data_IF_899781485909
#
_entry.id   IF_899781485909
#
_cell.length_a   1.000
_cell.length_b   1.000
_cell.length_c   1.000
_cell.angle_alpha   90.00
_cell.angle_beta   90.00
_cell.angle_gamma   90.00
#
_symmetry.space_group_name_H-M   'P 1'
#
loop_
_entity.id
_entity.type
_entity.pdbx_description
1 polymer ?
#
# COMPACT_ATOMS: atom_id res chain seq x y z
N UNK A 1 -12.10 -10.34 -19.65
CA UNK A 1 -10.56 -9.43 -20.53
C UNK A 1 -11.16 -8.58 -21.83
N UNK A 2 -11.53 -9.11 -23.04
CA UNK A 2 -12.04 -8.53 -23.92
C UNK A 2 -12.25 -6.79 -23.53
N UNK A 3 -13.04 -6.72 -22.45
CA UNK A 3 -13.52 -5.74 -22.25
C UNK A 3 -12.66 -4.04 -21.32
N UNK A 4 -11.85 -4.77 -20.39
CA UNK A 4 -10.87 -4.07 -19.90
C UNK A 4 -9.69 -3.84 -20.59
N UNK A 5 -9.31 -4.89 -21.41
CA UNK A 5 -8.19 -4.32 -22.31
C UNK A 5 -8.31 -3.34 -23.45
N UNK A 6 -9.99 -3.32 -23.61
CA UNK A 6 -10.12 -2.54 -24.98
C UNK A 6 -10.68 -1.37 -24.30
N UNK A 7 -11.34 -1.38 -22.98
CA UNK A 7 -11.38 0.56 -21.67
C UNK A 7 -10.16 1.11 -22.57
N UNK A 8 -8.64 0.73 -22.15
CA UNK A 8 -7.28 0.98 -21.61
C UNK A 8 -7.31 1.49 -23.29
N UNK A 9 -7.74 1.42 -24.38
CA UNK A 9 -7.23 1.68 -25.85
C UNK A 9 -7.48 2.63 -26.21
N UNK A 10 -9.15 3.89 -25.84
CA UNK A 10 -9.30 4.93 -26.27
C UNK A 10 -9.66 6.09 -25.79
N UNK A 11 -8.74 6.17 -24.84
CA UNK A 11 -8.71 7.73 -23.99
C UNK A 11 -7.22 7.68 -22.98
N UNK A 12 -6.95 9.16 -23.53
CA UNK A 12 -5.13 9.33 -22.22
C UNK A 12 -6.14 9.52 -20.97
N UNK A 13 -7.40 10.22 -21.01
CA UNK A 13 -8.37 9.86 -19.71
C UNK A 13 -8.62 8.49 -19.20
N UNK A 14 -8.64 7.50 -19.58
CA UNK A 14 -9.06 6.08 -19.56
C UNK A 14 -8.06 4.92 -18.30
N UNK A 15 -6.91 5.44 -18.31
CA UNK A 15 -6.25 4.68 -17.43
C UNK A 15 -6.14 5.18 -15.93
N UNK A 16 -5.89 6.83 -16.05
CA UNK A 16 -6.59 7.40 -14.45
C UNK A 16 -7.82 6.45 -14.23
N UNK A 17 -9.03 6.23 -14.71
CA UNK A 17 -10.35 5.43 -14.47
C UNK A 17 -9.97 3.86 -14.63
N UNK A 18 -8.83 3.06 -15.00
CA UNK A 18 -8.47 1.91 -14.65
C UNK A 18 -7.82 1.93 -13.32
N UNK A 19 -6.93 2.82 -13.00
CA UNK A 19 -6.16 2.80 -11.64
C UNK A 19 -6.85 3.61 -10.83
N UNK A 20 -7.88 4.20 -10.90
CA UNK A 20 -8.70 4.90 -9.86
C UNK A 20 -9.76 3.48 -9.64
N UNK A 21 -10.28 2.88 -10.52
CA UNK A 21 -11.31 1.54 -10.86
C UNK A 21 -10.39 0.62 -9.54
N UNK A 22 -8.97 0.13 -10.19
CA UNK A 22 -8.41 -0.96 -9.75
C UNK A 22 -8.51 -0.52 -8.12
N UNK A 23 -8.47 0.78 -7.85
CA UNK A 23 -7.94 1.11 -6.64
C UNK A 23 -9.00 1.76 -6.00
N UNK A 24 -10.55 2.09 -6.38
CA UNK A 24 -11.54 2.05 -6.05
C UNK A 24 -12.80 0.87 -6.62
N UNK A 25 -12.81 0.45 -5.64
CA UNK A 25 -13.29 -1.11 -6.76
C UNK A 25 -14.83 -1.38 -5.75
N UNK A 26 -15.29 0.21 -5.47
CA UNK A 26 -16.70 0.14 -5.50
C UNK A 26 -17.27 1.43 -5.59
N UNK A 27 -18.39 1.95 -5.73
CA UNK A 27 -19.27 3.23 -6.25
C UNK A 27 -19.34 4.24 -5.81
N UNK A 28 -18.40 4.04 -4.59
CA UNK A 28 -18.09 5.66 -3.74
C UNK A 28 -17.28 6.14 -4.02
N UNK A 29 -16.26 5.64 -5.06
CA UNK A 29 -15.04 6.93 -5.50
C UNK A 29 -13.84 7.03 -4.39
N UNK A 30 -13.94 6.77 -3.32
CA UNK A 30 -12.91 6.53 -2.48
C UNK A 30 -11.86 5.43 -2.74
N UNK A 31 -10.42 5.71 -2.75
CA UNK A 31 -9.29 4.60 -2.44
C UNK A 31 -9.22 4.30 -1.02
N UNK A 32 -10.16 3.08 -0.69
CA UNK A 32 -10.46 2.38 0.47
C UNK A 32 -9.40 2.20 1.69
N UNK A 33 -8.25 1.74 0.74
CA UNK A 33 -6.56 1.27 1.96
C UNK A 33 -6.56 2.63 2.27
N UNK A 34 -6.35 4.20 1.91
CA UNK A 34 -5.76 5.00 1.87
C UNK A 34 -6.91 6.10 3.08
N UNK A 35 -7.81 5.48 2.95
CA UNK A 35 -8.84 6.25 3.76
C UNK A 35 -9.06 5.56 5.11
N UNK A 36 -8.85 4.36 4.93
CA UNK A 36 -8.72 3.61 6.13
C UNK A 36 -7.28 3.50 7.06
N UNK A 37 -6.31 3.98 6.27
CA UNK A 37 -5.26 4.31 6.83
C UNK A 37 -5.07 5.63 7.73
N UNK A 38 -5.95 6.62 6.81
CA UNK A 38 -6.08 8.09 7.52
C UNK A 38 -7.39 7.68 8.74
N UNK A 39 -8.07 7.31 8.50
CA UNK A 39 -9.18 6.69 9.59
C UNK A 39 -8.30 6.13 11.52
N UNK A 40 -7.43 5.34 10.78
CA UNK A 40 -6.84 4.51 11.71
C UNK A 40 -5.74 5.22 12.69
N UNK A 41 -5.21 6.48 11.59
CA UNK A 41 -4.01 7.42 12.68
C UNK A 41 -4.61 8.30 13.23
N UNK A 42 -5.96 8.69 13.01
CA UNK A 42 -7.14 10.02 13.16
C UNK A 42 -7.51 9.03 14.65
N UNK A 43 -7.89 7.81 14.83
CA UNK A 43 -8.40 6.98 15.94
C UNK A 43 -7.41 6.44 17.20
N UNK A 44 -5.91 6.66 16.67
CA UNK A 44 -4.67 6.18 17.15
C UNK A 44 -4.38 7.80 18.04
N UNK A 45 -4.27 8.54 16.93
CA UNK A 45 -3.89 9.95 17.86
C UNK A 45 -4.86 10.45 18.39
N UNK A 46 -6.14 10.54 18.73
CA UNK A 46 -6.96 10.89 19.74
C UNK A 46 -6.53 9.86 21.01
N UNK A 47 -6.81 8.74 21.12
CA UNK A 47 -5.98 8.05 21.74
C UNK A 47 -4.98 7.95 22.78
N UNK A 48 -4.18 8.12 22.17
CA UNK A 48 -2.59 8.74 22.67
C UNK A 48 -2.73 9.75 23.84
N UNK A 49 -2.12 8.75 24.95
CA UNK A 49 -2.26 9.93 26.27
C UNK A 49 -3.42 9.66 27.04
N UNK A 50 -4.05 8.63 26.30
CA UNK A 50 -5.36 8.30 27.13
C UNK A 50 -4.68 6.73 27.70
N UNK A 51 -5.10 6.05 29.12
CA UNK A 51 -5.19 5.06 29.45
C UNK A 51 -5.58 3.90 28.60
N UNK A 52 -4.83 2.64 28.04
CA UNK A 52 -4.82 1.57 27.69
C UNK A 52 -6.53 1.16 27.75
N UNK A 53 -6.94 0.90 28.83
CA UNK A 53 -8.13 0.32 29.76
C UNK A 53 -9.13 0.81 29.29
N UNK A 54 -9.39 2.49 28.66
CA UNK A 54 -10.82 3.28 28.02
C UNK A 54 -10.33 3.13 26.56
N UNK A 55 -9.61 2.38 25.83
CA UNK A 55 -9.34 2.25 24.55
C UNK A 55 -10.28 1.33 24.04
N UNK A 56 -11.34 1.19 23.09
CA UNK A 56 -12.14 0.00 22.03
C UNK A 56 -10.91 -0.99 21.58
N UNK A 57 -11.67 -2.06 21.30
CA UNK A 57 -10.82 -3.30 20.62
C UNK A 57 -10.60 -2.54 19.13
N UNK A 58 -11.50 -2.20 18.58
CA UNK A 58 -11.26 -1.32 17.21
C UNK A 58 -9.56 -0.18 17.26
N UNK A 59 -9.76 0.37 18.50
CA UNK A 59 -8.76 1.37 18.69
C UNK A 59 -7.29 0.32 18.90
N UNK A 60 -7.15 -0.54 19.89
CA UNK A 60 -6.42 -1.74 20.06
C UNK A 60 -6.05 -2.09 18.80
N UNK A 61 -6.52 -2.31 18.06
CA UNK A 61 -6.49 -3.62 17.12
C UNK A 61 -5.29 -2.21 15.95
N UNK A 62 -6.30 -1.26 15.72
CA UNK A 62 -5.24 0.05 15.05
C UNK A 62 -4.23 0.01 15.13
N UNK A 63 -3.81 0.42 16.84
CA UNK A 63 -2.43 0.64 17.69
C UNK A 63 -1.60 -0.66 17.53
N UNK A 64 -2.01 -2.07 17.60
CA UNK A 64 -1.43 -3.11 17.24
C UNK A 64 -0.78 -3.13 15.93
N UNK A 65 -1.66 -2.98 14.66
CA UNK A 65 -1.21 -3.00 13.47
C UNK A 65 0.13 -1.62 13.54
N UNK A 66 -0.20 -0.36 13.99
CA UNK A 66 0.51 0.40 13.62
C UNK A 66 2.34 -0.11 14.18
N UNK A 67 1.91 -0.29 15.62
CA UNK A 67 3.33 -0.99 16.11
C UNK A 67 3.48 -1.99 15.80
N UNK A 68 3.25 -2.85 14.81
CA UNK A 68 3.75 -4.02 13.98
C UNK A 68 4.93 -3.87 13.55
N UNK A 69 4.34 -2.97 12.62
CA UNK A 69 5.15 -2.26 11.79
C UNK A 69 5.96 -0.97 11.37
N UNK A 70 5.76 -0.34 12.59
CA UNK A 70 6.55 0.95 13.04
C UNK A 70 6.83 0.84 14.18
N UNK A 71 7.14 0.12 14.91
CA UNK A 71 7.84 -0.32 16.12
C UNK A 71 6.84 0.24 17.10
N UNK A 72 6.68 -0.60 18.77
CA UNK A 72 6.34 -0.74 19.63
C UNK A 72 6.68 0.61 20.50
N UNK A 73 5.90 0.85 21.21
CA UNK A 73 6.49 2.22 22.26
C UNK A 73 5.70 2.00 23.26
N UNK A 74 5.79 2.86 24.42
CA UNK A 74 5.18 2.55 26.10
C UNK A 74 4.28 4.26 25.82
N UNK A 75 2.86 4.12 25.86
CA UNK A 75 2.17 5.38 25.95
C UNK A 75 1.90 5.83 27.23
N UNK A 76 3.04 5.47 28.68
CA UNK A 76 3.13 5.84 29.64
C UNK A 76 4.32 6.78 29.57
N UNK A 77 4.82 6.26 28.49
CA UNK A 77 6.39 7.38 28.31
C UNK A 77 5.83 8.23 27.42
N UNK A 78 5.52 9.63 27.86
CA UNK A 78 5.52 11.14 27.53
C UNK A 78 6.68 11.14 26.15
N UNK A 79 7.63 11.01 25.94
CA UNK A 79 8.72 11.21 25.00
C UNK A 79 8.04 10.01 23.63
N UNK A 80 8.07 8.89 23.74
CA UNK A 80 7.61 7.91 23.23
C UNK A 80 6.36 8.35 22.41
N UNK A 81 5.30 8.42 23.55
CA UNK A 81 4.19 8.89 22.60
C UNK A 81 4.20 10.50 21.88
N UNK A 82 5.16 11.10 21.79
CA UNK A 82 5.54 12.44 20.94
C UNK A 82 6.05 11.93 20.18
N UNK A 83 6.70 10.73 20.22
CA UNK A 83 7.74 10.48 19.11
C UNK A 83 7.01 9.77 18.16
N UNK A 84 5.67 8.65 18.46
CA UNK A 84 4.30 8.18 17.59
C UNK A 84 3.72 9.26 17.46
N UNK A 85 3.10 10.51 18.00
CA UNK A 85 2.57 11.33 16.74
C UNK A 85 3.25 11.91 15.85
N UNK A 86 4.51 12.18 15.82
CA UNK A 86 5.19 12.93 15.11
C UNK A 86 5.54 11.31 13.43
N UNK A 87 5.69 10.35 13.90
CA UNK A 87 5.59 9.30 13.28
C UNK A 87 4.19 8.95 12.05
N UNK A 88 3.23 9.28 13.08
CA UNK A 88 1.69 9.01 12.43
C UNK A 88 1.18 10.38 11.67
N UNK A 89 1.90 11.24 11.90
CA UNK A 89 1.38 13.13 11.21
C UNK A 89 2.39 12.27 9.74
N UNK A 90 3.59 12.05 10.14
CA UNK A 90 4.57 11.55 8.02
C UNK A 90 3.40 10.89 7.50
N UNK A 91 3.37 9.54 8.02
CA UNK A 91 2.38 8.78 7.57
C UNK A 91 0.91 9.66 6.83
N UNK A 92 0.30 10.37 7.84
CA UNK A 92 -0.38 10.83 7.24
C UNK A 92 -0.48 11.74 6.29
N UNK A 93 0.37 12.90 6.72
CA UNK A 93 0.84 13.64 5.37
C UNK A 93 0.90 12.99 3.88
N UNK A 94 1.67 11.79 4.11
CA UNK A 94 2.34 11.11 3.15
C UNK A 94 0.72 10.42 2.21
N UNK A 95 -0.03 9.90 2.86
CA UNK A 95 -1.60 9.46 2.68
C UNK A 95 -2.21 10.35 1.84
N UNK A 96 -2.35 11.62 2.61
CA UNK A 96 -3.08 12.55 2.08
C UNK A 96 -2.31 13.36 0.98
N UNK A 97 -0.86 13.13 0.69
CA UNK A 97 -0.47 13.84 -0.56
C UNK A 97 -0.92 12.88 -2.04
N UNK A 98 -0.69 11.30 -1.47
CA UNK A 98 -1.28 9.54 -2.10
C UNK A 98 -2.64 10.10 -2.74
N UNK A 99 -3.50 10.58 -1.43
CA UNK A 99 -5.17 10.49 -2.25
C UNK A 99 -5.22 11.85 -2.79
N UNK A 100 -4.63 12.83 -2.74
CA UNK A 100 -4.59 14.02 -3.80
C UNK A 100 -4.40 13.71 -5.10
N UNK A 101 -2.79 13.02 -5.43
CA UNK A 101 -1.87 12.42 -6.93
C UNK A 101 -3.40 11.83 -7.29
N UNK A 102 -3.98 10.48 -6.69
CA UNK A 102 -5.25 9.67 -7.30
C UNK A 102 -6.19 10.27 -7.73
N UNK A 103 -6.67 11.01 -6.42
CA UNK A 103 -8.53 11.94 -6.70
C UNK A 103 -8.44 12.54 -7.32
N UNK A 104 -6.94 13.78 -7.45
CA UNK A 104 -7.21 14.79 -8.01
C UNK A 104 -6.57 15.25 -9.39
N UNK A 105 -6.15 14.17 -9.83
CA UNK A 105 -5.39 13.81 -11.19
C UNK A 105 -4.29 14.41 -11.19
N UNK A 106 -3.28 14.33 -9.89
CA UNK A 106 -2.08 15.32 -9.91
C UNK A 106 -1.06 14.39 -9.89
N UNK A 107 -1.14 13.21 -9.78
CA UNK A 107 0.26 12.39 -10.04
C UNK A 107 1.00 12.08 -11.09
N UNK A 108 1.37 13.20 -11.75
CA UNK A 108 2.00 12.71 -12.99
C UNK A 108 2.53 11.16 -13.34
N UNK A 109 1.87 10.59 -13.76
CA UNK A 109 2.56 8.97 -14.29
C UNK A 109 1.98 8.57 -15.47
N UNK A 110 2.63 8.13 -16.18
CA UNK A 110 2.63 7.02 -17.45
C UNK A 110 2.26 5.67 -16.90
N UNK A 111 1.22 4.88 -17.60
CA UNK A 111 1.14 3.90 -17.30
C UNK A 111 1.22 2.87 -18.53
N UNK A 112 1.66 1.89 -18.25
CA UNK A 112 1.53 0.81 -19.45
C UNK A 112 1.71 -0.75 -18.53
N UNK A 113 0.99 -1.08 -20.05
CA UNK A 113 0.41 -3.27 -19.52
C UNK A 113 1.51 -3.80 -19.71
N UNK A 114 2.63 -3.47 -20.05
CA UNK A 114 3.71 -4.37 -20.44
C UNK A 114 4.92 -3.61 -20.44
N UNK A 115 6.21 -4.57 -20.59
CA UNK A 115 7.22 -3.97 -20.18
C UNK A 115 8.32 -3.32 -21.98
N UNK A 116 7.23 -3.44 -22.75
CA UNK A 116 7.83 -2.72 -24.25
C UNK A 116 7.92 -1.78 -24.36
N UNK A 117 7.47 -0.78 -23.75
CA UNK A 117 8.01 0.95 -23.99
C UNK A 117 8.94 0.87 -23.19
N UNK A 118 9.92 0.21 -22.57
CA UNK A 118 11.16 0.15 -21.85
C UNK A 118 12.31 0.17 -22.98
N UNK A 119 12.52 0.45 -23.55
CA UNK A 119 14.07 1.03 -24.59
C UNK A 119 14.78 1.54 -23.70
N UNK A 120 15.49 0.60 -23.50
CA UNK A 120 17.40 1.08 -23.73
C UNK A 120 17.15 1.88 -24.95
N UNK A 121 18.25 3.12 -24.48
CA UNK A 121 18.49 3.75 -26.19
C UNK A 121 19.60 2.95 -26.09
N UNK A 122 19.86 1.97 -26.76
CA UNK A 122 21.17 1.22 -27.40
C UNK A 122 21.49 1.36 -28.55
N UNK A 123 21.71 2.77 -29.05
CA UNK A 123 22.29 3.37 -30.20
C UNK A 123 23.93 3.38 -29.79
N UNK A 124 24.50 2.64 -29.13
CA UNK A 124 24.77 1.08 -28.90
C UNK A 124 23.49 0.32 -29.12
N UNK A 125 23.47 0.05 -30.76
CA UNK A 125 23.13 -0.89 -31.25
C UNK A 125 22.04 -1.45 -32.11
N UNK A 126 22.11 -1.87 -33.08
CA UNK A 126 21.48 -1.66 -34.46
C UNK A 126 20.75 -3.57 -34.39
N UNK A 127 19.21 -3.63 -34.46
CA UNK A 127 18.79 -4.59 -35.48
C UNK A 127 18.17 -5.91 -34.79
N UNK A 128 17.38 -6.68 -34.47
CA UNK A 128 16.36 -7.24 -34.94
C UNK A 128 15.39 -8.07 -33.96
N UNK A 129 14.27 -7.60 -33.94
CA UNK A 129 13.20 -8.58 -33.75
C UNK A 129 12.01 -8.14 -34.49
N UNK A 130 11.09 -8.96 -35.51
CA UNK A 130 10.03 -9.01 -36.22
C UNK A 130 9.26 -9.84 -34.87
N UNK A 131 8.17 -9.10 -34.36
CA UNK A 131 6.44 -9.56 -34.30
C UNK A 131 5.82 -8.85 -33.82
N UNK A 132 4.53 -7.86 -34.34
CA UNK A 132 3.60 -6.64 -34.05
C UNK A 132 3.00 -7.52 -32.92
N UNK A 133 2.96 -6.48 -31.91
CA UNK A 133 1.74 -6.83 -31.12
C UNK A 133 2.02 -5.46 -30.20
N UNK A 134 1.24 -4.69 -30.51
CA UNK A 134 0.89 -3.72 -29.58
C UNK A 134 2.54 -2.87 -29.31
N UNK A 135 2.79 -2.02 -29.73
CA UNK A 135 3.92 -1.00 -29.79
C UNK A 135 3.57 0.10 -28.84
N UNK A 136 3.70 0.55 -27.36
CA UNK A 136 3.40 1.37 -27.04
C UNK A 136 4.53 2.68 -26.80
N UNK A 137 4.07 3.89 -26.87
CA UNK A 137 5.00 5.15 -26.70
C UNK A 137 6.51 4.69 -26.29
N UNK A 138 7.30 4.46 -26.86
CA UNK A 138 9.22 4.56 -26.00
C UNK A 138 9.19 5.50 -24.95
N UNK A 139 9.59 5.31 -23.58
CA UNK A 139 9.85 6.18 -23.29
C UNK A 139 11.87 6.22 -22.66
N UNK A 140 11.93 7.08 -23.06
CA UNK A 140 13.90 7.21 -22.99
C UNK A 140 14.37 7.59 -21.53
N UNK A 141 15.97 7.41 -21.51
CA UNK A 141 16.39 7.70 -19.92
C UNK A 141 16.17 6.89 -18.78
N UNK A 142 14.99 6.03 -19.00
CA UNK A 142 15.45 4.97 -17.40
C UNK A 142 16.33 4.58 -17.72
N UNK A 143 16.57 4.55 -16.19
CA UNK A 143 17.62 4.16 -15.34
C UNK A 143 18.69 2.65 -16.13
N UNK A 144 19.21 1.93 -16.16
CA UNK A 144 20.03 0.55 -17.04
C UNK A 144 19.86 -0.40 -15.81
N UNK A 145 19.82 -0.13 -14.74
CA UNK A 145 20.30 -1.24 -13.70
C UNK A 145 18.45 -2.19 -13.76
N UNK A 146 17.44 -1.74 -14.28
CA UNK A 146 16.25 -2.04 -14.33
C UNK A 146 15.55 -3.21 -15.57
N UNK A 147 16.41 -3.43 -16.61
CA UNK A 147 15.85 -3.61 -18.05
C UNK A 147 16.15 -4.97 -18.58
N UNK A 148 14.88 -5.53 -19.47
CA UNK A 148 14.81 -6.49 -20.37
C UNK A 148 14.34 -7.82 -19.32
N UNK A 149 12.58 -8.05 -19.96
CA UNK A 149 12.40 -9.30 -19.23
C UNK A 149 11.93 -9.15 -17.64
N UNK A 150 11.99 -7.81 -16.85
CA UNK A 150 11.36 -8.26 -15.54
C UNK A 150 10.12 -8.86 -15.55
N UNK A 151 9.20 -8.17 -16.41
CA UNK A 151 7.87 -8.90 -16.74
C UNK A 151 7.41 -10.23 -17.17
N UNK A 152 8.56 -10.48 -17.78
CA UNK A 152 8.90 -12.01 -18.30
C UNK A 152 9.92 -12.95 -17.51
N UNK A 153 10.03 -12.48 -16.62
CA UNK A 153 10.39 -12.97 -14.91
C UNK A 153 9.07 -13.43 -14.24
N UNK A 154 8.66 -15.15 -13.58
CA UNK A 154 7.42 -15.04 -13.36
C UNK A 154 6.78 -14.42 -12.04
N UNK A 155 7.62 -13.34 -11.10
CA UNK A 155 7.33 -13.21 -9.94
C UNK A 155 7.27 -11.33 -9.89
N UNK A 156 7.48 -10.68 -10.81
CA UNK A 156 6.83 -9.40 -10.62
C UNK A 156 5.32 -9.01 -10.92
N UNK A 157 4.95 -8.08 -10.59
CA UNK A 157 3.46 -7.93 -10.56
C UNK A 157 3.35 -6.73 -11.38
N UNK A 158 4.07 -5.84 -10.80
CA UNK A 158 4.05 -4.38 -11.12
C UNK A 158 5.37 -3.89 -11.30
N UNK A 159 5.85 -2.21 -11.22
CA UNK A 159 7.12 -1.79 -11.16
C UNK A 159 7.02 -0.17 -11.21
N UNK A 160 7.56 0.58 -10.51
CA UNK A 160 7.54 2.16 -10.89
C UNK A 160 8.74 1.97 -11.10
N UNK A 161 9.06 2.97 -12.05
CA UNK A 161 10.19 3.77 -11.75
C UNK A 161 10.45 4.79 -12.31
N UNK A 162 11.67 6.07 -12.25
CA UNK A 162 11.25 7.18 -12.02
C UNK A 162 12.39 7.55 -13.55
N UNK A 163 12.34 7.95 -14.37
CA UNK A 163 13.52 7.98 -15.78
C UNK A 163 14.50 9.21 -14.85
N UNK A 164 15.47 9.46 -15.87
CA UNK A 164 16.71 10.38 -15.17
C UNK A 164 16.84 11.47 -16.10
N UNK A 165 17.04 12.64 -15.25
CA UNK A 165 17.07 13.73 -14.36
C UNK A 165 15.64 13.30 -13.78
N UNK A 166 14.90 12.41 -13.23
CA UNK A 166 13.89 12.59 -12.89
C UNK A 166 12.63 13.65 -13.03
N UNK A 167 12.36 13.16 -14.76
CA UNK A 167 11.46 13.75 -15.69
C UNK A 167 9.79 13.56 -15.63
N UNK A 168 9.83 12.08 -14.84
CA UNK A 168 9.02 11.35 -15.61
C UNK A 168 8.80 9.96 -14.55
N UNK A 169 7.66 9.85 -13.62
CA UNK A 169 7.38 8.13 -13.19
C UNK A 169 6.45 7.48 -14.29
N UNK A 170 7.07 6.42 -14.11
CA UNK A 170 6.66 5.54 -15.04
C UNK A 170 5.46 4.05 -14.53
N UNK A 171 4.78 3.91 -14.16
CA UNK A 171 4.27 2.78 -13.83
C UNK A 171 4.04 1.32 -14.77
N UNK A 172 4.67 0.73 -14.83
CA UNK A 172 4.65 -0.79 -15.71
C UNK A 172 3.64 -1.54 -15.08
N UNK A 173 3.09 -2.08 -15.73
CA UNK A 173 2.26 -3.64 -14.83
C UNK A 173 1.90 -4.85 -15.80
N UNK A 174 3.05 -5.72 -15.14
CA UNK A 174 3.03 -6.69 -15.97
C UNK A 174 2.10 -8.13 -16.44
N UNK A 175 2.35 -8.81 -17.08
CA UNK A 175 1.32 -9.88 -17.59
C UNK A 175 0.62 -10.42 -16.35
N UNK A 176 1.69 -11.20 -15.46
CA UNK A 176 1.62 -11.97 -14.37
C UNK A 176 -0.15 -11.31 -13.75
N UNK A 177 0.08 -10.06 -13.52
CA UNK A 177 -0.70 -9.19 -12.92
C UNK A 177 -2.32 -9.29 -13.59
N UNK A 178 -2.35 -9.02 -14.32
CA UNK A 178 -3.56 -9.46 -15.15
C UNK A 178 -4.16 -10.65 -15.03
N UNK A 179 -3.92 -11.69 -14.76
CA UNK A 179 -3.90 -12.95 -14.46
C UNK A 179 -4.64 -13.46 -12.77
N UNK A 180 -3.74 -12.18 -12.08
CA UNK A 180 -4.06 -12.20 -10.18
C UNK A 180 -5.51 -11.24 -10.20
N UNK A 181 -5.59 -10.00 -11.21
CA UNK A 181 -6.75 -9.44 -10.96
C UNK A 181 -8.30 -10.06 -11.71
N UNK A 182 -7.94 -11.26 -12.11
CA UNK A 182 -9.40 -11.76 -12.06
C UNK A 182 -9.61 -12.86 -10.72
N UNK A 183 -8.64 -12.81 -9.99
CA UNK A 183 -9.08 -13.54 -8.54
C UNK A 183 -10.05 -12.78 -7.13
N UNK A 184 -9.54 -12.58 -5.99
CA UNK A 184 -10.34 -11.87 -5.14
C UNK A 184 -9.38 -10.78 -4.99
N UNK A 185 -9.96 -9.16 -4.57
CA UNK A 185 -9.41 -8.18 -3.80
C UNK A 185 -9.81 -7.86 -2.82
N UNK A 186 -9.12 -7.38 -2.14
CA UNK A 186 -8.85 -6.67 -0.93
C UNK A 186 -10.81 -6.57 -0.09
N UNK A 187 -11.28 -5.80 -0.92
CA UNK A 187 -12.42 -5.56 -0.47
C UNK A 187 -13.43 -6.82 -0.54
N UNK A 188 -13.20 -8.08 -1.07
CA UNK A 188 -14.13 -9.46 -1.06
C UNK A 188 -13.41 -10.00 0.21
N UNK A 189 -12.19 -9.89 0.86
CA UNK A 189 -11.71 -10.27 1.79
C UNK A 189 -12.28 -9.34 3.19
N UNK A 190 -12.99 -7.96 3.01
CA UNK A 190 -13.37 -7.10 4.01
C UNK A 190 -14.89 -7.26 3.95
N UNK A 191 -15.33 -7.82 2.98
CA UNK A 191 -16.80 -7.88 3.26
C UNK A 191 -17.15 -9.65 4.02
N UNK A 192 -16.36 -10.25 3.91
CA UNK A 192 -15.87 -11.83 4.49
C UNK A 192 -16.69 -11.25 6.64
N UNK A 193 -16.80 -12.46 6.42
CA UNK A 193 -17.23 -12.79 7.67
C UNK A 193 -15.99 -13.26 8.44
N UNK A 194 -15.76 -12.68 9.93
CA UNK A 194 -14.47 -12.74 10.66
C UNK A 194 -13.62 -14.85 10.91
N UNK A 195 -15.39 -15.37 10.52
CA UNK A 195 -15.59 -17.22 10.84
C UNK A 195 -14.52 -17.47 9.51
N UNK A 196 -14.73 -16.32 8.10
CA UNK A 196 -14.36 -16.97 7.12
C UNK A 196 -12.90 -17.05 7.21
N UNK A 197 -12.42 -15.62 7.64
CA UNK A 197 -10.86 -15.35 7.40
C UNK A 197 -9.89 -15.76 8.67
N UNK A 198 -10.68 -16.20 10.13
CA UNK A 198 -9.52 -16.08 11.23
C UNK A 198 -8.90 -17.24 10.91
N UNK A 199 -7.58 -16.58 11.57
CA UNK A 199 -6.32 -17.71 11.09
C UNK A 199 -5.69 -17.69 9.69
N UNK A 200 -6.64 -16.78 8.96
CA UNK A 200 -5.25 -16.66 7.07
C UNK A 200 -4.73 -15.48 7.85
N UNK A 201 -3.26 -15.84 7.20
CA UNK A 201 -1.98 -15.01 7.29
C UNK A 201 -2.49 -13.75 6.12
N UNK A 202 -2.26 -12.78 6.61
CA UNK A 202 -1.98 -11.45 5.43
C UNK A 202 -1.42 -10.68 4.42
N UNK A 203 -0.14 -12.03 4.59
CA UNK A 203 0.59 -12.14 3.42
C UNK A 203 -0.02 -12.65 2.22
N UNK A 204 -0.89 -13.71 2.21
CA UNK A 204 -1.08 -14.64 1.60
C UNK A 204 -2.55 -13.79 0.74
N UNK A 205 -3.15 -12.85 2.11
CA UNK A 205 -4.53 -12.12 1.48
C UNK A 205 -3.80 -10.68 0.56
N UNK A 206 -2.66 -10.28 0.79
CA UNK A 206 -2.19 -9.31 0.03
C UNK A 206 -1.52 -9.96 -1.28
N UNK A 207 -1.00 -11.02 -1.08
CA UNK A 207 -0.27 -12.00 -2.31
C UNK A 207 -1.28 -12.03 -3.64
N UNK A 208 -2.79 -12.87 -3.20
CA UNK A 208 -3.64 -12.43 -3.92
C UNK A 208 -4.76 -11.45 -4.15
N UNK A 209 -4.53 -10.05 -3.72
CA UNK A 209 -5.14 -8.85 -3.59
C UNK A 209 -3.85 -8.21 -4.75
N UNK A 210 -3.96 -8.20 -6.09
CA UNK A 210 -3.33 -7.41 -6.85
C UNK A 210 -3.22 -5.87 -6.75
N UNK A 211 -4.22 -5.22 -5.95
CA UNK A 211 -4.07 -3.51 -6.07
C UNK A 211 -3.28 -3.51 -4.87
N UNK A 212 -3.12 -4.09 -4.28
CA UNK A 212 -1.76 -3.71 -3.05
C UNK A 212 -0.54 -3.90 -3.83
N UNK A 213 -0.53 -4.60 -4.41
CA UNK A 213 0.93 -4.25 -5.14
C UNK A 213 1.02 -2.66 -6.10
N UNK A 214 -0.13 -2.93 -6.95
CA UNK A 214 -0.23 -1.44 -7.33
C UNK A 214 0.01 -0.37 -6.11
N UNK A 215 -0.68 -0.07 -5.05
CA UNK A 215 -0.42 0.40 -4.21
C UNK A 215 0.98 0.81 -3.75
N UNK A 216 1.62 -0.23 -3.30
CA UNK A 216 2.92 -0.51 -2.92
C UNK A 216 3.95 0.42 -4.05
N UNK A 217 3.82 -0.12 -5.69
CA UNK A 217 4.22 0.36 -7.15
C UNK A 217 4.18 2.32 -6.96
N UNK A 218 3.09 2.57 -6.55
CA UNK A 218 2.74 4.39 -6.35
C UNK A 218 3.48 4.95 -5.81
N UNK A 219 3.59 4.15 -4.53
CA UNK A 219 4.50 4.67 -3.24
C UNK A 219 5.91 5.17 -3.64
N UNK A 220 7.03 4.44 -4.96
CA UNK A 220 7.64 4.83 -5.43
C UNK A 220 7.92 5.93 -6.58
N UNK A 221 6.77 6.55 -6.68
CA UNK A 221 6.96 7.33 -7.77
C UNK A 221 7.95 9.03 -7.53
N UNK A 222 9.31 8.96 -7.80
CA UNK A 222 9.85 9.48 -6.72
C UNK A 222 9.71 11.41 -7.55
N UNK A 223 9.26 11.44 -8.92
CA UNK A 223 8.74 12.56 -9.27
C UNK A 223 7.88 13.50 -8.22
N UNK A 224 6.84 12.95 -8.19
CA UNK A 224 5.68 13.18 -7.24
C UNK A 224 6.03 13.21 -6.24
N UNK A 225 6.44 12.84 -5.08
CA UNK A 225 7.28 12.61 -4.04
C UNK A 225 8.45 12.97 -3.54
N UNK A 226 9.08 13.17 -4.70
CA UNK A 226 10.75 13.89 -4.33
C UNK A 226 11.56 13.31 -3.01
N UNK A 227 11.42 13.91 -1.67
CA UNK A 227 12.07 13.32 -0.56
C UNK A 227 11.83 12.42 0.23
N UNK A 228 10.28 12.33 0.18
CA UNK A 228 9.02 11.68 0.55
C UNK A 228 8.81 10.72 -0.21
N UNK A 229 9.42 10.28 -1.36
CA UNK A 229 8.98 9.08 -1.55
C UNK A 229 9.62 7.81 -0.65
N UNK A 230 8.81 6.64 -1.11
CA UNK A 230 9.37 5.50 -0.20
C UNK A 230 10.09 4.51 -1.07
N UNK A 231 10.91 3.81 -0.59
CA UNK A 231 11.37 2.71 -1.27
C UNK A 231 11.30 1.43 -0.89
N UNK A 232 12.43 0.60 -1.36
CA UNK A 232 12.60 -0.69 -0.92
C UNK A 232 13.38 -1.13 0.34
N UNK A 233 13.57 -1.27 1.01
CA UNK A 233 14.35 -0.95 2.22
C UNK A 233 14.67 -2.51 2.39
N UNK A 234 16.17 -2.49 2.73
CA UNK A 234 16.66 -3.94 3.37
C UNK A 234 16.53 -3.80 5.12
N UNK A 235 15.99 -4.99 5.25
CA UNK A 235 16.76 -5.40 7.11
C UNK A 235 17.37 -6.55 6.91
N UNK A 236 18.60 -6.78 7.53
CA UNK A 236 19.25 -7.72 7.77
C UNK A 236 20.07 -8.46 6.78
N UNK A 237 20.13 -7.59 5.12
CA UNK A 237 20.41 -8.15 3.98
C UNK A 237 19.48 -8.22 2.90
N UNK A 238 18.04 -8.21 3.75
CA UNK A 238 16.82 -8.72 2.92
C UNK A 238 16.21 -7.88 2.73
N UNK A 239 15.02 -7.14 1.37
CA UNK A 239 14.17 -6.91 1.68
C UNK A 239 13.09 -6.93 2.28
N UNK A 240 12.40 -6.12 2.80
CA UNK A 240 11.16 -5.75 3.59
C UNK A 240 10.04 -6.01 3.24
N UNK A 241 10.05 -7.14 2.00
CA UNK A 241 8.67 -7.46 1.60
C UNK A 241 7.92 -8.77 2.51
N UNK A 242 7.11 -8.94 2.71
CA UNK A 242 6.54 -9.69 3.78
C UNK A 242 6.24 -9.27 5.51
N UNK A 243 4.84 -9.40 6.09
CA UNK A 243 4.83 -8.97 7.45
C UNK A 243 5.95 -9.05 8.46
N UNK A 244 6.79 -10.12 8.22
CA UNK A 244 7.84 -10.26 9.59
C UNK A 244 8.97 -9.47 9.03
N UNK A 245 8.79 -9.59 8.04
CA UNK A 245 9.92 -8.35 7.83
C UNK A 245 9.62 -6.83 7.58
N UNK A 246 9.09 -6.38 7.63
CA UNK A 246 8.38 -5.00 8.28
C UNK A 246 7.86 -4.90 9.58
N UNK A 247 7.94 -6.13 9.99
CA UNK A 247 7.56 -5.90 11.57
C UNK A 247 9.14 -5.57 12.34
N UNK A 248 10.34 -6.65 11.91
CA UNK A 248 11.26 -6.55 11.64
C UNK A 248 12.31 -5.29 11.75
N UNK A 249 11.28 -4.51 10.31
CA UNK A 249 12.52 -3.34 10.48
C UNK A 249 11.51 -2.28 11.35
N UNK A 250 10.11 -2.54 11.40
CA UNK A 250 9.67 -1.07 12.46
C UNK A 250 10.34 -1.23 14.12
N UNK A 251 10.86 -2.64 14.36
CA UNK A 251 11.40 -3.10 15.83
C UNK A 251 12.66 -2.67 15.81
N UNK A 252 13.62 -2.50 14.90
CA UNK A 252 15.07 -1.89 14.52
C UNK A 252 14.96 -0.83 14.74
N UNK A 253 13.77 0.15 14.19
CA UNK A 253 13.97 1.49 13.96
C UNK A 253 13.36 2.05 15.53
N UNK A 254 12.41 1.47 16.13
CA UNK A 254 11.97 2.11 17.90
C UNK A 254 12.51 3.32 18.02
N UNK A 255 14.05 3.38 18.41
CA UNK A 255 14.93 4.37 19.14
C UNK A 255 14.82 5.50 17.68
N UNK A 256 14.73 5.39 16.57
CA UNK A 256 15.08 6.20 16.00
C UNK A 256 14.48 7.76 16.43
N UNK A 257 14.58 8.86 16.63
CA UNK A 257 13.96 9.89 16.88
C UNK A 257 13.67 10.54 15.58
N UNK A 258 14.79 11.03 14.68
CA UNK A 258 14.82 11.56 13.31
C UNK A 258 13.77 10.77 12.64
N UNK A 259 12.13 11.63 12.15
CA UNK A 259 11.73 11.10 11.27
C UNK A 259 12.19 10.47 10.07
N UNK A 260 12.94 11.60 9.12
CA UNK A 260 13.53 11.73 7.75
C UNK A 260 14.79 10.30 7.38
N UNK A 261 15.03 10.02 8.87
CA UNK A 261 16.19 8.73 8.61
C UNK A 261 15.32 7.39 9.33
N UNK A 262 14.00 7.72 9.48
CA UNK A 262 13.33 6.35 10.28
C UNK A 262 13.19 5.49 8.78
N UNK A 263 13.45 4.18 8.78
CA UNK A 263 13.07 3.46 7.76
C UNK A 263 12.08 2.90 7.28
N UNK A 264 11.49 2.10 8.60
CA UNK A 264 10.13 1.73 8.21
C UNK A 264 9.22 3.18 8.03
N UNK A 265 9.40 3.95 8.33
CA UNK A 265 8.58 5.37 7.33
C UNK A 265 8.65 5.47 6.36
N UNK A 266 9.90 4.82 6.04
CA UNK A 266 10.36 4.83 4.23
C UNK A 266 9.83 4.00 3.75
N UNK A 267 9.62 2.50 4.47
CA UNK A 267 9.39 1.78 3.58
C UNK A 267 7.47 1.62 3.02
N UNK A 268 8.01 1.19 1.61
CA UNK A 268 6.91 1.04 0.17
C UNK A 268 5.65 0.04 1.22
N UNK A 269 6.63 -1.51 1.43
CA UNK A 269 5.66 -2.38 2.08
C UNK A 269 4.81 -2.28 3.20
N UNK A 270 5.95 -1.45 4.48
CA UNK A 270 5.52 -1.18 5.41
C UNK A 270 4.58 -0.41 5.82
N UNK A 271 3.80 0.76 4.63
CA UNK A 271 3.13 1.41 4.83
C UNK A 271 1.67 0.43 3.75
N UNK A 272 1.55 -0.54 3.19
CA UNK A 272 0.66 -1.30 2.43
C UNK A 272 0.27 -2.19 3.21
N UNK A 273 1.06 -2.67 4.05
CA UNK A 273 0.31 -3.45 5.04
C UNK A 273 -0.44 -3.17 6.17
N UNK A 274 0.65 -2.00 6.84
CA UNK A 274 -0.84 -0.65 7.67
C UNK A 274 -2.14 -0.54 7.30
N UNK A 275 -1.92 0.15 5.81
CA UNK A 275 -3.23 0.52 5.11
C UNK A 275 -4.30 -0.83 4.66
N UNK A 276 -3.42 -1.86 4.47
CA UNK A 276 -4.29 -3.17 4.31
C UNK A 276 -5.00 -3.86 5.49
N UNK A 277 -4.13 -3.72 6.47
CA UNK A 277 -4.25 -4.76 8.33
C UNK A 277 -5.74 -3.81 8.42
N UNK A 278 -5.50 -2.18 8.39
CA UNK A 278 -6.61 -1.25 9.17
C UNK A 278 -7.71 -1.47 8.07
N UNK A 279 -7.82 -1.93 7.26
CA UNK A 279 -8.91 -1.82 6.65
C UNK A 279 -9.68 -3.23 6.46
N UNK A 280 -8.76 -4.15 6.67
CA UNK A 280 -9.49 -5.42 6.87
C UNK A 280 -9.49 -5.52 8.68
N UNK A 281 -10.50 -4.58 9.06
CA UNK A 281 -10.81 -3.75 10.59
C UNK A 281 -11.67 -5.40 11.47
N UNK A 282 -12.08 -6.26 10.55
CA UNK A 282 -12.56 -7.37 11.54
C UNK A 282 -11.50 -8.38 11.74
N UNK A 283 -10.31 -8.25 11.61
CA UNK A 283 -9.32 -8.81 12.58
C UNK A 283 -8.13 -7.76 13.34
N UNK A 284 -7.46 -8.08 14.15
CA UNK A 284 -6.62 -8.02 14.96
C UNK A 284 -5.51 -8.77 14.49
N UNK A 285 -4.75 -7.74 13.28
CA UNK A 285 -3.37 -8.13 12.55
C UNK A 285 -2.36 -7.80 13.18
N UNK A 286 -1.98 -7.37 14.35
CA UNK A 286 -0.82 -7.16 14.90
C UNK A 286 0.28 -8.27 15.02
N UNK A 287 0.07 -9.48 14.27
CA UNK A 287 0.95 -10.72 14.27
C UNK A 287 0.93 -10.65 12.70
N UNK A 288 0.63 -9.93 12.02
CA UNK A 288 0.73 -10.93 10.44
C UNK A 288 -0.52 -11.80 10.06
N UNK A 289 -1.83 -12.11 11.28
CA UNK A 289 -2.51 -13.28 10.97
C UNK A 289 -3.87 -12.89 11.39
N UNK A 290 -5.10 -13.14 10.94
CA UNK A 290 -6.12 -13.13 11.57
C UNK A 290 -6.65 -13.16 13.08
N UNK A 291 -6.16 -12.31 13.88
CA UNK A 291 -6.85 -12.89 14.95
C UNK A 291 -8.23 -12.64 15.70
N UNK A 292 -9.43 -12.70 16.76
CA UNK A 292 -10.27 -12.29 16.88
C UNK A 292 -9.64 -10.74 17.98
N UNK A 293 -10.31 -10.32 17.80
CA UNK A 293 -10.78 -8.99 18.39
C UNK A 293 -11.27 -9.54 19.88
N UNK A 294 -11.08 -9.53 20.87
CA UNK A 294 -10.67 -10.78 22.25
C UNK A 294 -11.97 -9.81 23.01
N UNK A 295 -12.95 -10.15 23.09
CA UNK A 295 -14.34 -10.08 24.22
C UNK A 295 -13.43 -9.48 25.29
N UNK A 296 -12.65 -10.54 25.86
CA UNK A 296 -12.14 -9.91 27.34
C UNK A 296 -11.25 -9.13 27.57
N UNK A 297 -10.59 -8.67 26.19
CA UNK A 297 -9.81 -7.19 26.35
C UNK A 297 -10.36 -5.99 26.66
N UNK A 298 -12.06 -5.84 26.62
CA UNK A 298 -12.56 -4.65 27.32
C UNK A 298 -13.34 -5.17 28.58
N UNK A 299 -13.89 -4.31 29.13
CA UNK A 299 -15.22 -4.49 29.88
C UNK A 299 -16.43 -4.46 28.77
N UNK A 300 -17.57 -4.69 28.32
CA UNK A 300 -18.54 -4.60 28.14
C UNK A 300 -18.60 -3.65 26.18
N UNK A 301 -18.07 -4.15 25.26
CA UNK A 301 -18.12 -3.27 23.84
C UNK A 301 -19.98 -2.68 23.96
N UNK A 302 -20.23 -1.67 24.10
CA UNK A 302 -21.39 -0.52 23.98
C UNK A 302 -21.71 -0.61 23.10
N UNK A 303 -23.30 -0.75 23.12
CA UNK A 303 -24.05 -0.49 21.72
C UNK A 303 -23.90 0.50 21.20
N UNK A 304 -23.19 1.51 21.51
CA UNK A 304 -23.47 2.39 20.43
C UNK A 304 -21.63 2.31 19.44
N UNK A 305 -21.11 1.43 20.09
CA UNK A 305 -19.63 1.21 19.53
C UNK A 305 -19.67 0.11 18.40
N UNK A 306 -21.16 -0.57 18.55
CA UNK A 306 -21.70 -1.80 17.65
C UNK A 306 -22.23 -0.67 16.40
N UNK A 307 -22.94 -0.03 16.85
CA UNK A 307 -23.98 0.58 15.54
C UNK A 307 -23.10 1.87 15.12
N UNK A 308 -21.81 2.48 15.51
CA UNK A 308 -20.76 3.05 15.29
C UNK A 308 -20.70 2.19 13.51
N UNK A 309 -19.97 1.20 14.39
CA UNK A 309 -19.48 -0.05 13.70
C UNK A 309 -20.14 -0.51 11.97
N UNK A 310 -21.38 -0.66 12.57
CA UNK A 310 -22.47 -1.04 11.52
C UNK A 310 -22.65 0.33 10.81
N UNK A 311 -23.23 1.57 11.01
CA UNK A 311 -23.59 2.22 10.32
C UNK A 311 -22.08 3.02 9.40
N UNK A 312 -20.48 2.73 9.50
CA UNK A 312 -19.42 2.59 8.66
C UNK A 312 -19.53 1.64 7.85
N UNK A 313 -20.34 0.84 7.93
CA UNK A 313 -20.73 -0.50 6.91
C UNK A 313 -21.18 -0.58 6.50
N UNK A 314 -22.41 0.60 6.37
CA UNK A 314 -23.46 1.04 5.31
C UNK A 314 -24.65 -0.17 5.70
N UNK A 315 -24.69 -0.60 7.19
CA UNK A 315 -26.12 -1.61 7.46
C UNK A 315 -26.99 0.02 8.51
#
# INVERSE_FOLDING_TARGET
>A
MKTIIEMVRTTSRSLWTLVGVLLKTTTDEKPYKIHAGKNAIDIIQQNLGKEISHWSNVALAKLGMFEAVYGKFNLAHKEETELARKRLKYIDDFLDKMRKGIMDDKMPISIFCNDDHMVFDHTVIKKTMHEEYYKSKKISNIPPYEFTNKCAGQNFVALMMTTVPHTQDVLTICASSFRKWGNEHLKDWADRGIEDIVSEDLDDILADSPETSLFHELTHAEKYFGKDVMEDIKVDGEYAYQFALCERLGQAEVKKTDIGDNKALRNAESIDYFCAGVYLSQCNWRAGKCERLSPEDNGEMNQDEVNAMMAEMGF
#
